data_IF_948407757323
#
_entry.id   IF_948407757323
#
_cell.length_a   1.000
_cell.length_b   1.000
_cell.length_c   1.000
_cell.angle_alpha   90.00
_cell.angle_beta   90.00
_cell.angle_gamma   90.00
#
_symmetry.space_group_name_H-M   'P 1'
#
loop_
_entity.id
_entity.type
_entity.pdbx_description
1 polymer ?
#
# COMPACT_ATOMS: atom_id res chain seq x y z
N UNK A 1 -5.40 17.29 -7.68
CA UNK A 1 -6.31 16.35 -7.30
C UNK A 1 -5.69 14.61 -6.94
N UNK A 2 -6.33 14.15 -6.37
CA UNK A 2 -5.58 12.64 -6.46
C UNK A 2 -6.50 11.70 -7.18
N UNK A 3 -5.90 10.61 -7.59
CA UNK A 3 -6.98 9.56 -8.30
C UNK A 3 -6.66 8.25 -7.53
N UNK A 4 -7.77 7.61 -7.15
CA UNK A 4 -7.97 6.70 -6.38
C UNK A 4 -8.22 5.55 -7.48
N UNK A 5 -7.55 4.79 -7.81
CA UNK A 5 -7.52 3.65 -8.54
C UNK A 5 -8.42 2.67 -8.37
N UNK A 6 -9.64 2.69 -9.55
CA UNK A 6 -10.72 1.26 -8.83
C UNK A 6 -10.35 0.42 -10.22
N UNK A 7 -9.78 -0.63 -9.78
CA UNK A 7 -9.78 -1.79 -10.31
C UNK A 7 -10.55 -2.86 -9.67
N UNK A 8 -11.65 -2.82 -9.22
CA UNK A 8 -12.68 -3.85 -8.91
C UNK A 8 -12.50 -4.10 -7.53
N UNK A 9 -11.28 -3.82 -6.72
CA UNK A 9 -10.98 -4.30 -5.29
C UNK A 9 -10.86 -3.07 -4.28
N UNK A 10 -10.98 -3.10 -3.20
CA UNK A 10 -10.38 -1.94 -1.98
C UNK A 10 -11.71 -1.96 -1.77
N UNK A 11 -11.40 -0.92 -0.35
CA UNK A 11 -12.45 0.11 0.60
C UNK A 11 -12.00 1.54 -0.24
N UNK A 12 -12.24 1.93 -1.82
CA UNK A 12 -12.45 2.95 -2.48
C UNK A 12 -12.97 3.98 -1.11
N UNK A 13 -14.07 3.61 -0.99
CA UNK A 13 -15.13 4.88 -0.46
C UNK A 13 -14.49 5.15 1.54
N UNK A 14 -14.25 4.04 2.44
CA UNK A 14 -13.02 4.84 2.96
C UNK A 14 -11.82 5.48 2.75
N UNK A 15 -10.83 5.32 2.01
CA UNK A 15 -9.92 6.00 1.19
C UNK A 15 -10.71 7.10 0.91
N UNK A 16 -11.23 7.59 -0.04
CA UNK A 16 -12.09 8.83 -0.57
C UNK A 16 -11.91 9.59 0.85
N UNK A 17 -12.73 9.39 2.09
CA UNK A 17 -13.29 9.78 3.23
C UNK A 17 -12.15 10.08 4.04
N UNK A 18 -11.20 9.47 4.37
CA UNK A 18 -10.11 9.59 4.82
C UNK A 18 -8.77 10.53 4.12
N UNK A 19 -8.85 10.78 2.67
CA UNK A 19 -8.17 11.73 2.04
C UNK A 19 -8.82 13.07 2.55
N UNK A 20 -9.86 12.87 2.29
CA UNK A 20 -11.32 14.26 2.74
C UNK A 20 -11.34 15.09 3.54
N UNK A 21 -10.55 14.01 4.81
CA UNK A 21 -10.02 14.26 6.39
C UNK A 21 -9.40 14.63 6.50
N UNK A 22 -7.75 14.28 5.45
CA UNK A 22 -6.92 14.69 5.57
C UNK A 22 -6.33 16.27 5.10
N UNK A 23 -7.82 16.88 4.36
CA UNK A 23 -7.47 18.22 3.49
C UNK A 23 -7.18 17.55 2.12
N UNK A 24 -7.69 16.71 1.42
CA UNK A 24 -7.40 16.18 -0.21
C UNK A 24 -8.29 15.90 -0.66
N UNK A 25 -8.70 16.58 -1.81
CA UNK A 25 -9.55 15.88 -2.97
C UNK A 25 -9.35 14.63 -3.75
N UNK A 26 -10.06 14.13 -4.30
CA UNK A 26 -9.99 12.64 -4.99
C UNK A 26 -11.14 12.16 -5.70
N UNK A 27 -10.44 11.57 -6.83
CA UNK A 27 -11.53 10.85 -7.85
C UNK A 27 -11.02 9.90 -7.50
N UNK A 28 -12.59 8.37 -7.65
CA UNK A 28 -12.15 7.43 -7.71
C UNK A 28 -12.59 6.59 -9.10
N UNK A 29 -11.75 6.20 -9.80
CA UNK A 29 -11.77 5.84 -11.67
C UNK A 29 -10.92 4.73 -12.08
N UNK A 30 -11.11 4.02 -13.24
CA UNK A 30 -10.28 3.55 -14.01
C UNK A 30 -10.22 4.04 -15.21
N UNK A 31 -10.69 5.85 -15.43
CA UNK A 31 -10.10 6.16 -16.42
C UNK A 31 -8.63 6.49 -16.95
N UNK A 32 -8.14 6.07 -18.08
CA UNK A 32 -6.94 6.48 -18.30
C UNK A 32 -6.63 8.43 -18.61
N UNK A 33 -7.46 8.68 -18.79
CA UNK A 33 -7.11 10.61 -19.16
C UNK A 33 -7.31 11.06 -17.43
N UNK A 34 -8.09 10.43 -16.62
CA UNK A 34 -8.11 11.04 -15.07
C UNK A 34 -6.49 10.51 -14.62
N UNK A 35 -6.64 9.28 -14.48
CA UNK A 35 -5.09 8.54 -13.94
C UNK A 35 -3.66 10.19 -14.46
N UNK A 36 -3.85 9.71 -15.86
CA UNK A 36 -2.89 10.95 -16.47
C UNK A 36 -3.11 12.63 -15.70
N UNK A 37 -4.32 12.95 -15.25
CA UNK A 37 -4.41 14.79 -14.77
C UNK A 37 -3.90 14.60 -13.41
N UNK A 38 -4.24 13.59 -12.47
CA UNK A 38 -4.12 13.25 -11.32
C UNK A 38 -2.75 14.14 -10.83
N UNK A 39 -2.97 14.26 -9.64
CA UNK A 39 -1.00 14.96 -9.35
C UNK A 39 -0.60 13.56 -8.28
N UNK A 40 -1.39 13.07 -7.98
CA UNK A 40 -0.96 11.80 -7.39
C UNK A 40 -1.48 10.11 -7.41
N UNK A 41 -0.94 9.12 -6.90
CA UNK A 41 -2.07 7.93 -7.05
C UNK A 41 -2.24 7.47 -5.94
N UNK A 42 -3.27 6.47 -5.58
CA UNK A 42 -3.45 5.64 -4.84
C UNK A 42 -3.91 4.42 -5.56
N UNK A 43 -3.50 3.77 -4.95
CA UNK A 43 -3.37 2.33 -5.65
C UNK A 43 -4.41 1.36 -3.81
N UNK A 44 -5.78 1.22 -4.04
CA UNK A 44 -5.93 0.72 -2.59
C UNK A 44 -5.98 -0.86 -2.72
N UNK A 45 -6.23 -1.71 -1.54
CA UNK A 45 -6.58 -3.12 -2.10
C UNK A 45 -7.03 -3.90 -0.85
N UNK A 46 -8.31 -5.19 -0.72
CA UNK A 46 -8.75 -5.86 0.12
C UNK A 46 -9.08 -6.60 -0.99
N UNK A 47 -8.55 -8.03 -0.65
CA UNK A 47 -8.31 -9.46 -1.28
C UNK A 47 -7.25 -10.05 -1.57
N UNK A 48 -7.47 -10.77 -2.71
CA UNK A 48 -6.50 -11.68 -3.15
C UNK A 48 -5.37 -10.71 -4.39
N UNK A 49 -4.10 -11.34 -4.11
CA UNK A 49 -3.16 -10.86 -4.83
C UNK A 49 -3.22 -11.45 -6.35
N UNK A 50 -3.69 -12.41 -6.41
CA UNK A 50 -4.16 -13.00 -7.98
C UNK A 50 -5.56 -12.26 -8.71
N UNK A 51 -6.18 -12.66 -7.94
CA UNK A 51 -7.60 -11.68 -8.29
C UNK A 51 -6.88 -9.95 -8.85
N UNK A 52 -6.35 -9.14 -7.74
CA UNK A 52 -5.72 -8.14 -8.02
C UNK A 52 -5.22 -7.45 -9.05
N UNK A 53 -4.04 -8.60 -9.75
CA UNK A 53 -3.45 -8.72 -10.74
C UNK A 53 -4.37 -8.99 -12.19
N UNK A 54 -4.64 -9.67 -12.09
CA UNK A 54 -6.58 -10.14 -12.85
C UNK A 54 -6.95 -8.96 -13.60
N UNK A 55 -7.45 -7.97 -12.59
CA UNK A 55 -8.68 -7.01 -12.39
C UNK A 55 -7.60 -5.89 -13.23
N UNK A 56 -6.13 -5.83 -12.66
CA UNK A 56 -5.92 -4.27 -13.37
C UNK A 56 -5.31 -4.64 -14.62
N UNK A 57 -4.65 -6.37 -15.19
CA UNK A 57 -4.89 -6.70 -16.84
C UNK A 57 -6.16 -6.89 -17.38
N UNK A 58 -7.66 -7.17 -16.67
CA UNK A 58 -8.42 -6.87 -17.27
C UNK A 58 -9.08 -5.39 -17.54
N UNK A 59 -9.20 -4.55 -16.48
CA UNK A 59 -9.23 -3.37 -16.58
C UNK A 59 -8.60 -2.11 -17.60
N UNK A 60 -7.20 -3.11 -18.25
CA UNK A 60 -6.11 -2.61 -19.17
C UNK A 60 -5.20 -0.85 -18.29
N UNK A 61 -5.09 -1.69 -16.74
CA UNK A 61 -4.44 -0.05 -16.14
C UNK A 61 -3.06 -0.66 -16.15
N UNK A 62 -2.50 -2.16 -16.48
CA UNK A 62 -0.77 -1.98 -16.05
C UNK A 62 -0.07 -1.17 -16.54
N UNK A 63 -0.22 -0.93 -18.51
CA UNK A 63 0.27 0.05 -19.06
C UNK A 63 0.23 1.80 -18.39
N UNK A 64 -0.84 1.94 -18.17
CA UNK A 64 -1.18 3.50 -17.79
C UNK A 64 -0.49 3.30 -16.41
N UNK A 65 -0.16 2.57 -15.64
CA UNK A 65 0.61 2.21 -14.19
C UNK A 65 1.60 2.62 -14.35
N UNK A 66 2.25 1.48 -15.38
CA UNK A 66 3.90 1.89 -15.18
C UNK A 66 4.50 3.51 -15.44
N UNK A 67 3.44 4.07 -17.08
CA UNK A 67 3.91 4.50 -17.46
C UNK A 67 3.87 5.97 -16.39
N UNK A 68 2.65 6.05 -15.71
CA UNK A 68 2.83 7.42 -14.51
C UNK A 68 3.54 7.12 -13.42
N UNK A 69 3.80 5.64 -12.85
CA UNK A 69 4.53 5.45 -12.10
C UNK A 69 6.50 5.56 -12.31
N UNK A 70 6.62 4.87 -13.39
CA UNK A 70 7.88 4.33 -13.70
C UNK A 70 8.27 5.46 -14.81
N UNK A 71 7.73 6.13 -15.47
CA UNK A 71 8.87 6.98 -16.47
C UNK A 71 8.27 8.40 -15.85
N UNK A 72 6.65 9.01 -15.61
CA UNK A 72 6.56 10.16 -15.09
C UNK A 72 6.53 10.51 -13.66
N UNK A 73 7.16 9.85 -12.87
CA UNK A 73 7.78 9.55 -11.53
C UNK A 73 6.23 9.97 -10.86
N UNK A 74 5.46 9.74 -11.41
CA UNK A 74 4.06 10.25 -10.53
C UNK A 74 4.34 9.74 -8.80
N UNK A 75 3.77 10.71 -8.03
CA UNK A 75 3.70 9.74 -6.80
C UNK A 75 2.62 8.86 -6.14
N UNK A 76 3.38 7.68 -6.19
CA UNK A 76 1.85 6.51 -5.84
C UNK A 76 1.63 6.01 -3.98
N UNK A 77 0.89 6.10 -3.59
CA UNK A 77 0.65 5.07 -2.22
C UNK A 77 -0.56 3.78 -2.51
N UNK A 78 0.82 3.00 -2.36
CA UNK A 78 -0.03 0.97 -1.86
C UNK A 78 -0.45 1.06 -0.57
N UNK A 79 -2.31 0.73 -0.31
CA UNK A 79 -2.12 0.50 0.92
C UNK A 79 -2.50 -0.96 0.55
N UNK A 80 -2.46 -1.91 1.60
CA UNK A 80 -2.23 -3.10 2.13
C UNK A 80 -2.52 -3.95 0.53
N UNK A 81 -3.04 -4.52 -0.28
CA UNK A 81 -3.18 -5.59 -1.07
C UNK A 81 -2.22 -4.41 -2.29
N UNK A 82 -2.68 -3.23 -2.16
CA UNK A 82 -1.98 -2.08 -3.17
C UNK A 82 -0.52 -1.87 -2.88
N UNK A 83 -0.05 -2.45 -1.84
CA UNK A 83 1.34 -2.41 -1.69
C UNK A 83 1.98 -3.93 -1.99
N UNK A 84 1.07 -4.95 -2.02
CA UNK A 84 1.25 -6.15 -2.34
C UNK A 84 1.67 -6.38 -3.45
N UNK A 85 0.85 -5.66 -4.52
CA UNK A 85 0.60 -5.71 -5.62
C UNK A 85 2.16 -4.76 -6.58
N UNK A 86 2.10 -4.29 -5.96
CA UNK A 86 3.97 -3.39 -6.42
C UNK A 86 5.04 -4.35 -6.45
N UNK A 87 5.47 -5.62 -5.63
CA UNK A 87 6.16 -6.26 -5.54
C UNK A 87 6.35 -7.21 -7.26
N UNK A 88 7.27 -7.99 -7.27
CA UNK A 88 7.84 -8.73 -7.98
C UNK A 88 6.22 -9.65 -8.51
N UNK A 89 6.13 -10.71 -7.40
CA UNK A 89 5.51 -11.68 -6.94
C UNK A 89 4.51 -11.70 -5.86
N UNK A 90 3.74 -13.06 -5.46
CA UNK A 90 3.08 -13.78 -4.64
C UNK A 90 2.85 -15.38 -4.33
N UNK A 91 2.95 -16.03 -2.92
CA UNK A 91 2.64 -17.07 -3.19
C UNK A 91 1.36 -17.69 -3.13
N UNK A 92 0.45 -16.34 -2.67
CA UNK A 92 -0.63 -16.66 -2.24
C UNK A 92 -1.86 -17.18 -3.58
N UNK A 93 -2.48 -18.63 -2.81
CA UNK A 93 -3.13 -19.28 -3.75
C UNK A 93 -2.52 -19.63 -5.57
N UNK A 94 -0.87 -19.86 -5.50
CA UNK A 94 0.24 -20.15 -5.90
C UNK A 94 0.96 -18.89 -6.06
N UNK A 95 1.83 -19.49 -7.53
CA UNK A 95 2.71 -18.27 -7.64
C UNK A 95 1.88 -17.12 -8.53
N UNK A 96 1.83 -15.59 -8.46
CA UNK A 96 1.27 -14.50 -9.06
C UNK A 96 2.53 -13.42 -8.87
N UNK A 97 2.70 -13.64 -10.50
CA UNK A 97 3.72 -12.12 -11.13
C UNK A 97 3.00 -10.78 -10.67
N UNK A 98 3.42 -9.79 -10.04
CA UNK A 98 2.76 -8.69 -9.66
C UNK A 98 3.33 -7.69 -10.73
N UNK A 99 3.45 -6.75 -10.12
CA UNK A 99 4.21 -4.99 -11.12
C UNK A 99 5.60 -4.69 -10.91
N UNK A 100 5.89 -5.24 -10.23
CA UNK A 100 7.58 -5.52 -10.12
C UNK A 100 8.51 -3.97 -10.29
N UNK A 101 7.69 -3.36 -9.63
CA UNK A 101 7.92 -1.88 -8.90
C UNK A 101 9.11 -2.25 -8.23
N UNK A 102 9.12 -2.91 -7.06
CA UNK A 102 9.53 -3.26 -5.59
C UNK A 102 10.55 -4.81 -5.87
N UNK A 103 11.72 -4.49 -5.49
CA UNK A 103 12.08 -6.15 -5.71
C UNK A 103 11.87 -6.96 -4.63
N UNK A 104 11.23 -7.44 -4.46
CA UNK A 104 10.49 -8.05 -2.99
C UNK A 104 9.32 -9.39 -3.32
N UNK A 105 9.30 -10.24 -2.70
CA UNK A 105 8.44 -11.00 -2.98
C UNK A 105 7.01 -10.88 -1.74
N UNK A 106 5.78 -11.31 -2.10
CA UNK A 106 4.34 -11.64 -0.96
C UNK A 106 4.85 -12.82 -0.65
N UNK A 107 4.73 -13.20 0.94
CA UNK A 107 4.83 -14.36 1.53
C UNK A 107 3.22 -14.81 2.54
N UNK A 108 3.00 -15.98 2.87
CA UNK A 108 2.18 -15.85 4.41
C UNK A 108 2.34 -15.30 5.27
N UNK A 109 2.39 -14.63 6.51
CA UNK A 109 2.69 -14.68 7.47
C UNK A 109 3.04 -16.35 8.20
N UNK A 110 4.46 -16.50 8.54
CA UNK A 110 4.65 -17.32 9.36
C UNK A 110 4.14 -17.24 11.22
N UNK A 111 2.98 -17.83 11.02
CA UNK A 111 2.80 -17.95 12.99
C UNK A 111 2.71 -19.52 13.22
N UNK A 112 2.60 -19.56 14.66
CA UNK A 112 2.76 -20.98 15.30
C UNK A 112 1.64 -20.94 16.64
N UNK A 113 1.18 -19.43 17.20
CA UNK A 113 0.57 -19.15 18.24
C UNK A 113 -0.81 -18.28 17.78
N UNK A 114 -0.53 -17.65 17.02
CA UNK A 114 -1.40 -16.28 16.66
C UNK A 114 -2.13 -16.77 15.02
N UNK A 115 -3.43 -16.65 15.38
CA UNK A 115 -4.28 -16.74 14.15
C UNK A 115 -3.93 -15.66 12.86
N UNK A 116 -4.17 -16.57 11.61
CA UNK A 116 -4.33 -15.36 10.20
C UNK A 116 -6.03 -15.58 10.06
N UNK A 117 -6.21 -14.42 9.59
CA UNK A 117 -5.51 -13.03 9.22
C UNK A 117 -4.75 -12.28 10.77
N UNK A 118 -4.15 -11.90 10.38
CA UNK A 118 -3.57 -10.54 10.91
C UNK A 118 -4.90 -9.19 11.31
N UNK A 119 -5.98 -9.56 12.04
CA UNK A 119 -6.65 -8.43 12.20
C UNK A 119 -6.46 -7.73 13.14
N UNK A 120 -6.25 -6.24 13.72
CA UNK A 120 -6.72 -5.11 14.79
C UNK A 120 -5.29 -4.25 14.50
N UNK A 121 -5.19 -3.77 15.96
CA UNK A 121 -4.37 -2.56 16.01
C UNK A 121 -3.06 -3.41 16.68
N UNK A 122 -2.44 -3.18 16.03
CA UNK A 122 -1.00 -3.32 16.11
C UNK A 122 0.19 -2.02 16.39
N UNK A 123 1.21 -2.24 17.30
CA UNK A 123 2.32 -1.62 17.04
C UNK A 123 3.50 -1.43 16.32
N UNK A 124 4.04 -1.17 15.56
CA UNK A 124 5.20 -0.77 14.45
C UNK A 124 6.66 -0.20 14.69
N UNK A 125 7.52 -0.80 14.59
CA UNK A 125 8.66 -0.91 14.99
C UNK A 125 9.20 0.55 14.25
N UNK A 126 9.90 1.62 14.68
CA UNK A 126 10.51 2.63 13.50
C UNK A 126 12.03 1.92 13.46
N UNK A 127 12.29 1.64 11.86
CA UNK A 127 13.72 1.24 11.61
C UNK A 127 14.46 2.74 10.83
N UNK A 128 13.87 3.26 10.19
CA UNK A 128 14.49 4.89 9.86
C UNK A 128 13.64 5.98 9.62
N UNK A 129 14.23 7.01 10.02
CA UNK A 129 13.55 8.23 10.11
C UNK A 129 12.88 8.45 8.78
N UNK A 130 11.57 8.99 8.95
CA UNK A 130 10.82 9.80 7.42
C UNK A 130 9.83 11.02 7.99
N UNK A 131 9.85 11.79 6.82
CA UNK A 131 8.39 12.69 7.17
C UNK A 131 7.47 11.90 7.39
N UNK A 132 7.12 10.97 6.65
CA UNK A 132 6.13 10.04 6.47
C UNK A 132 5.10 9.80 7.89
N UNK A 133 6.05 9.82 8.83
CA UNK A 133 5.39 9.43 10.50
C UNK A 133 5.50 10.35 10.97
N UNK A 134 5.97 11.43 10.79
CA UNK A 134 6.14 12.55 11.37
C UNK A 134 4.86 13.16 12.52
N UNK A 135 4.80 13.54 13.66
CA UNK A 135 3.45 13.13 14.65
C UNK A 135 2.22 12.26 14.57
N UNK A 136 2.82 11.18 14.00
CA UNK A 136 2.57 9.95 14.21
C UNK A 136 2.75 9.87 16.03
N UNK A 137 1.82 8.95 16.93
CA UNK A 137 1.93 8.16 18.02
C UNK A 137 3.55 7.96 18.34
N UNK A 138 3.72 7.24 19.53
CA UNK A 138 4.80 6.73 19.47
C UNK A 138 5.43 5.31 19.42
N UNK A 139 3.91 4.71 19.28
CA UNK A 139 3.90 3.25 19.28
C UNK A 139 3.76 3.11 18.01
N UNK A 140 3.55 3.89 16.57
CA UNK A 140 2.79 4.01 15.18
C UNK A 140 1.75 2.94 15.10
N UNK A 141 0.86 3.18 15.96
CA UNK A 141 -0.16 2.35 15.89
C UNK A 141 -1.07 2.35 14.72
N UNK A 142 -1.30 1.41 14.08
CA UNK A 142 -1.87 1.04 12.62
C UNK A 142 -3.17 -0.03 12.69
N UNK A 143 -3.96 0.16 12.28
CA UNK A 143 -4.76 -1.08 11.91
C UNK A 143 -4.36 -1.86 10.86
N UNK A 144 -4.43 -3.15 10.46
CA UNK A 144 -3.81 -4.52 9.99
C UNK A 144 -5.20 -5.33 9.63
N UNK A 145 -5.31 -6.12 8.81
CA UNK A 145 -6.24 -7.21 8.22
C UNK A 145 -5.62 -8.03 7.20
N UNK A 146 -4.76 -8.78 7.32
CA UNK A 146 -3.90 -9.74 6.27
C UNK A 146 -3.23 -10.48 6.62
N UNK A 147 -3.20 -11.97 5.79
CA UNK A 147 -2.62 -13.07 6.21
C UNK A 147 -1.14 -13.13 5.21
N UNK A 148 -0.99 -12.48 4.42
CA UNK A 148 0.05 -12.28 3.47
C UNK A 148 1.02 -10.56 3.42
N UNK A 149 2.62 -10.67 3.48
CA UNK A 149 2.75 -9.43 3.56
C UNK A 149 4.46 -9.88 2.94
N UNK A 150 5.02 -8.76 2.61
CA UNK A 150 6.57 -8.43 2.13
C UNK A 150 7.02 -8.70 3.59
N UNK A 151 7.55 -9.70 3.57
CA UNK A 151 9.01 -9.99 4.96
C UNK A 151 10.39 -10.02 4.62
N UNK A 152 10.83 -9.55 3.66
CA UNK A 152 12.11 -9.64 3.09
C UNK A 152 11.83 -8.50 1.56
N UNK A 153 12.45 -7.77 1.25
CA UNK A 153 13.07 -6.92 -0.01
C UNK A 153 14.25 -6.94 -0.06
N UNK A 154 14.65 -7.43 -1.12
CA UNK A 154 16.24 -7.48 -2.21
C UNK A 154 16.64 -5.74 -2.56
N UNK A 155 15.86 -4.41 -2.73
CA UNK A 155 16.09 -3.76 -3.55
C UNK A 155 16.41 -2.68 -2.58
N UNK A 156 17.22 -2.19 -3.31
CA UNK A 156 18.63 -1.81 -2.72
C UNK A 156 18.25 -0.09 -2.40
N UNK A 157 16.98 0.07 -3.20
CA UNK A 157 16.25 1.62 -3.55
C UNK A 157 15.52 1.24 -2.36
N UNK A 158 14.91 0.66 -1.61
CA UNK A 158 13.86 0.54 -1.04
C UNK A 158 14.09 0.71 0.51
N UNK A 159 13.61 2.33 0.58
CA UNK A 159 13.89 2.68 2.53
C UNK A 159 12.82 1.75 3.12
N UNK A 160 13.15 1.19 3.86
CA UNK A 160 12.08 0.51 5.27
C UNK A 160 11.78 1.63 5.89
N UNK A 161 10.61 2.43 6.29
CA UNK A 161 10.42 2.91 7.62
C UNK A 161 9.62 2.27 8.43
N UNK A 162 8.75 1.30 8.96
CA UNK A 162 8.42 1.06 9.53
C UNK A 162 8.28 -0.98 9.82
N UNK A 163 8.37 -1.07 10.43
CA UNK A 163 8.12 -2.88 10.50
C UNK A 163 7.40 -3.28 11.93
N UNK A 164 6.54 -4.35 11.47
CA UNK A 164 5.67 -5.08 12.38
C UNK A 164 6.30 -5.94 12.77
N UNK A 165 5.53 -6.68 13.99
CA UNK A 165 6.01 -8.04 14.96
C UNK A 165 4.42 -8.42 14.76
N UNK A 166 4.30 -9.90 14.06
CA UNK A 166 3.16 -10.36 14.47
C UNK A 166 3.34 -12.15 14.64
N UNK A 167 4.16 -12.70 15.62
CA UNK A 167 5.23 -13.85 15.46
C UNK A 167 6.63 -13.50 14.45
N UNK A 168 5.58 -13.63 13.56
CA UNK A 168 7.30 -13.34 12.35
C UNK A 168 7.11 -11.73 12.33
N UNK A 169 8.05 -11.12 11.36
CA UNK A 169 8.46 -9.56 11.52
C UNK A 169 8.17 -9.31 9.76
N UNK A 170 7.35 -8.22 9.38
CA UNK A 170 6.62 -8.03 8.18
C UNK A 170 6.91 -6.47 7.50
N UNK A 171 7.76 -6.27 6.46
CA UNK A 171 7.35 -4.47 6.09
C UNK A 171 6.08 -3.96 6.55
N UNK A 172 6.10 -2.68 7.14
CA UNK A 172 4.53 -2.30 7.42
C UNK A 172 4.54 -0.87 6.63
N UNK A 173 5.24 -0.21 6.90
CA UNK A 173 5.63 1.15 5.89
C UNK A 173 7.08 1.08 4.90
N UNK A 174 7.17 1.40 3.85
CA UNK A 174 8.64 1.52 3.21
C UNK A 174 8.49 2.72 1.94
N UNK A 175 9.24 3.19 1.03
CA UNK A 175 9.50 4.00 0.25
C UNK A 175 10.77 3.96 -1.08
N UNK A 176 10.24 3.88 -2.24
CA UNK A 176 11.42 3.94 -3.19
C UNK A 176 10.68 4.49 -3.73
N UNK A 177 11.63 5.81 -4.13
CA UNK A 177 11.10 7.31 -4.71
C UNK A 177 10.01 7.38 -4.57
N UNK A 178 9.30 7.84 -5.65
CA UNK A 178 8.03 8.45 -5.64
C UNK A 178 6.97 7.20 -5.37
N UNK A 179 7.32 5.94 -5.14
CA UNK A 179 6.56 4.34 -4.84
C UNK A 179 6.72 4.63 -3.49
N UNK A 180 4.85 4.64 -2.59
CA UNK A 180 5.09 4.51 -1.28
C UNK A 180 3.92 3.44 -0.99
N UNK A 181 4.74 2.63 0.20
CA UNK A 181 4.27 1.47 0.10
C UNK A 181 3.77 1.41 1.92
N UNK A 182 2.47 0.63 2.25
CA UNK A 182 1.90 0.82 3.63
C UNK A 182 1.26 -0.94 3.74
N UNK A 183 1.41 -1.55 4.44
CA UNK A 183 0.71 -2.65 4.90
C UNK A 183 -1.04 -2.37 5.60
N UNK A 184 -0.70 -1.72 6.80
CA UNK A 184 -1.82 -1.15 7.65
C UNK A 184 -2.92 -0.76 6.51
N UNK A 185 -3.77 -0.54 7.20
CA UNK A 185 -5.20 0.25 6.67
C UNK A 185 -5.18 1.94 6.82
N UNK A 186 -4.47 2.90 6.69
CA UNK A 186 -4.49 4.22 7.23
C UNK A 186 -5.63 4.47 7.18
N UNK A 187 -6.73 4.01 6.49
CA UNK A 187 -7.92 4.82 6.17
C UNK A 187 -8.76 4.45 7.11
N UNK A 188 -8.18 3.01 7.75
CA UNK A 188 -9.08 2.16 9.22
C UNK A 188 -8.19 2.97 10.51
N UNK A 189 -6.97 3.65 10.56
CA UNK A 189 -5.73 3.89 11.74
C UNK A 189 -6.49 5.02 12.02
N UNK A 190 -7.25 5.94 12.33
CA UNK A 190 -7.78 6.66 13.02
C UNK A 190 -7.00 7.94 13.17
N UNK A 191 -6.51 8.54 14.07
CA UNK A 191 -5.63 9.93 13.42
C UNK A 191 -4.18 9.68 13.27
N UNK A 192 -3.79 8.49 13.61
CA UNK A 192 -2.36 8.12 12.92
C UNK A 192 -2.40 7.65 11.32
N UNK A 193 -3.85 7.55 11.23
CA UNK A 193 -3.68 7.11 9.59
C UNK A 193 -3.78 8.62 8.71
N UNK A 194 -4.76 9.32 9.22
CA UNK A 194 -5.09 10.79 8.38
C UNK A 194 -3.64 11.49 8.92
N UNK A 195 -3.11 11.37 9.65
CA UNK A 195 -1.80 11.79 9.69
C UNK A 195 -0.94 11.53 9.26
N UNK A 196 -0.71 10.16 8.46
CA UNK A 196 -0.16 9.79 7.63
C UNK A 196 -0.01 10.03 6.28
N UNK A 197 -1.57 10.31 5.75
CA UNK A 197 -2.06 10.41 4.78
C UNK A 197 -1.59 12.12 4.50
N UNK A 198 -1.82 13.30 5.81
CA UNK A 198 -1.51 14.15 5.69
C UNK A 198 0.65 14.22 4.78
N UNK A 199 1.05 13.47 5.95
CA UNK A 199 2.65 13.46 5.24
C UNK A 199 2.79 12.92 4.15
N UNK A 200 1.69 12.18 3.75
CA UNK A 200 2.51 11.94 2.35
C UNK A 200 1.83 12.05 1.12
N UNK A 201 0.80 13.23 1.41
CA UNK A 201 0.66 14.13 0.19
C UNK A 201 0.23 15.48 0.85
N UNK A 202 0.91 16.06 1.56
CA UNK A 202 0.60 17.86 1.91
C UNK A 202 2.64 18.51 1.24
#
# INVERSE_FOLDING_TARGET
MICIIDYNLGNKLSVKNALLKAGFESVITNSHTEIKKASALVLPGVGSFKEGMENLKKLDLLEILNEQVLINKKKILGICLGFQLMTNDSSENGYTKGLGWIDASVEEIKTSKLKLPHVGWNDSSLKNHSDLIKNLDKKHLLYFNHSFAIRKNNDKNFKLILNCKYEDEFIALGVKKNIIGIQPHPEKSQLNGIQFLKNCFG
#
